data_IF_836672019270
#
_entry.id   IF_836672019270
#
_cell.length_a   1.000
_cell.length_b   1.000
_cell.length_c   1.000
_cell.angle_alpha   90.00
_cell.angle_beta   90.00
_cell.angle_gamma   90.00
#
_symmetry.space_group_name_H-M   'P 1'
#
loop_
_entity.id
_entity.type
_entity.pdbx_description
1 polymer ?
#
# COMPACT_ATOMS: atom_id res chain seq x y z
N UNK A 1 0.29 23.40 17.85
CA UNK A 1 -0.16 22.30 18.51
C UNK A 1 -0.86 21.63 17.61
N UNK A 2 -1.29 20.56 17.09
CA UNK A 2 -2.44 20.00 16.50
C UNK A 2 -3.13 19.58 16.99
N UNK A 3 -4.58 19.68 17.04
CA UNK A 3 -5.71 19.48 17.60
C UNK A 3 -5.96 17.68 17.34
N UNK A 4 -6.07 17.00 19.43
CA UNK A 4 -6.04 15.75 19.45
C UNK A 4 -7.35 15.40 20.28
N UNK A 5 -7.89 14.48 19.31
CA UNK A 5 -9.34 14.29 19.80
C UNK A 5 -9.53 12.79 20.93
N UNK A 6 -9.56 12.89 21.87
CA UNK A 6 -9.68 12.16 22.93
C UNK A 6 -10.93 11.12 22.38
N UNK A 7 -10.55 9.77 22.74
CA UNK A 7 -11.65 8.58 22.41
C UNK A 7 -11.02 7.22 23.99
N UNK A 8 -12.04 7.01 24.33
CA UNK A 8 -12.32 5.91 25.08
C UNK A 8 -12.40 4.88 24.38
N UNK A 9 -11.37 3.48 24.67
CA UNK A 9 -11.70 1.91 23.84
C UNK A 9 -11.74 1.10 24.81
N UNK A 10 -12.34 0.20 24.71
CA UNK A 10 -12.28 -1.20 25.25
C UNK A 10 -11.29 -2.18 24.66
N UNK A 11 -9.85 -2.60 25.56
CA UNK A 11 -8.92 -4.02 24.95
C UNK A 11 -9.70 -5.15 25.49
N UNK A 12 -9.39 -6.45 25.00
CA UNK A 12 -8.80 -7.46 25.26
C UNK A 12 -7.87 -7.66 26.39
N UNK A 13 -8.09 -8.48 27.76
CA UNK A 13 -6.70 -8.84 28.68
C UNK A 13 -5.76 -8.76 28.07
N UNK A 14 -5.42 -9.80 26.90
CA UNK A 14 -4.31 -9.86 26.31
C UNK A 14 -3.80 -8.21 25.63
N UNK A 15 -4.48 -7.80 24.92
CA UNK A 15 -4.63 -6.53 23.82
C UNK A 15 -3.59 -5.40 25.26
N UNK A 16 -4.46 -5.24 26.30
CA UNK A 16 -4.13 -4.58 27.46
C UNK A 16 -2.50 -5.09 27.94
N UNK A 17 -2.48 -6.24 28.02
CA UNK A 17 -0.92 -6.62 28.37
C UNK A 17 0.04 -5.92 27.51
N UNK A 18 -0.29 -6.22 26.37
CA UNK A 18 0.99 -6.36 25.42
C UNK A 18 0.97 -4.71 25.41
N UNK A 19 0.37 -3.50 25.51
CA UNK A 19 0.46 -2.36 25.29
C UNK A 19 1.25 -2.25 27.05
N UNK A 20 0.92 -2.62 28.14
CA UNK A 20 1.42 -2.20 29.14
C UNK A 20 3.09 -2.70 29.37
N UNK A 21 3.18 -3.75 28.79
CA UNK A 21 4.33 -4.77 28.65
C UNK A 21 5.16 -3.67 27.53
N UNK A 22 5.13 -3.01 26.61
CA UNK A 22 6.00 -2.45 26.11
C UNK A 22 6.06 -0.47 26.58
N UNK A 23 4.97 -0.42 26.92
CA UNK A 23 5.33 0.96 27.71
C UNK A 23 6.44 0.79 28.93
N UNK A 24 6.31 -0.47 29.86
CA UNK A 24 7.20 -1.14 30.72
C UNK A 24 8.74 -0.90 30.37
N UNK A 25 9.17 -1.41 29.88
CA UNK A 25 9.68 -1.78 28.96
C UNK A 25 10.47 -0.67 28.16
N UNK A 26 9.83 0.53 28.15
CA UNK A 26 10.26 2.10 27.67
C UNK A 26 10.43 2.13 25.89
N UNK A 27 9.89 0.79 25.55
CA UNK A 27 9.79 1.18 23.63
C UNK A 27 8.51 2.50 23.23
N UNK A 28 7.51 2.69 24.80
CA UNK A 28 6.70 3.40 24.35
C UNK A 28 6.64 4.34 25.60
N UNK A 29 6.72 5.71 25.37
CA UNK A 29 6.49 7.07 26.16
C UNK A 29 4.57 6.45 26.73
N UNK A 30 4.14 6.01 26.18
CA UNK A 30 2.55 6.09 26.98
C UNK A 30 1.86 4.87 25.64
N UNK A 31 0.66 4.92 26.60
CA UNK A 31 -0.38 3.42 26.24
C UNK A 31 -1.05 4.43 24.71
N UNK A 32 -1.04 6.06 25.07
CA UNK A 32 -2.26 6.43 23.53
C UNK A 32 -0.36 6.68 22.64
N UNK A 33 0.02 6.54 23.07
CA UNK A 33 1.39 6.35 21.25
C UNK A 33 1.72 4.97 20.82
N UNK A 34 1.58 4.10 21.74
CA UNK A 34 1.34 2.84 21.22
C UNK A 34 0.53 2.93 20.27
N UNK A 35 -0.96 3.16 20.41
CA UNK A 35 -2.21 3.33 19.82
C UNK A 35 -1.82 3.70 18.76
N UNK A 36 -1.32 5.07 18.92
CA UNK A 36 -1.05 5.76 17.24
C UNK A 36 -0.44 5.28 16.35
N UNK A 37 0.57 4.69 16.94
CA UNK A 37 1.32 3.51 16.29
C UNK A 37 1.01 2.34 15.28
N UNK A 38 0.50 1.33 16.22
CA UNK A 38 -0.71 0.66 15.72
C UNK A 38 -2.05 1.32 14.63
N UNK A 39 -2.20 2.28 14.87
CA UNK A 39 -3.46 2.89 14.17
C UNK A 39 -2.40 3.18 12.86
N UNK A 40 -1.07 3.64 13.28
CA UNK A 40 -0.59 4.50 11.70
C UNK A 40 -0.52 3.23 10.59
N UNK A 41 0.46 1.82 11.38
CA UNK A 41 0.81 0.83 10.86
C UNK A 41 -0.58 0.05 10.00
N UNK A 42 -1.77 -0.08 10.45
CA UNK A 42 -3.17 -0.37 10.77
C UNK A 42 -3.82 0.65 9.12
N UNK A 43 -3.43 1.73 9.26
CA UNK A 43 -3.91 2.73 7.83
C UNK A 43 -3.15 2.64 7.05
N UNK A 44 -1.54 2.50 7.19
CA UNK A 44 -0.52 2.17 6.12
C UNK A 44 -1.08 1.09 5.79
N UNK A 45 -1.13 -0.16 6.06
CA UNK A 45 -1.26 -1.32 5.26
C UNK A 45 -2.59 -1.27 4.23
N UNK A 46 -3.49 -0.34 4.53
CA UNK A 46 -4.84 -0.03 3.71
C UNK A 46 -4.54 0.60 2.75
N UNK A 47 -3.70 1.85 2.97
CA UNK A 47 -3.77 2.98 2.09
C UNK A 47 -2.18 2.39 1.00
N UNK A 48 -1.55 1.45 1.15
CA UNK A 48 -0.75 0.60 0.31
C UNK A 48 -1.57 -0.08 -0.29
N UNK A 49 -2.58 -0.76 -0.35
CA UNK A 49 -3.40 -0.99 -0.78
C UNK A 49 -4.50 0.33 -1.64
N UNK A 50 -3.52 1.18 -2.51
CA UNK A 50 -3.79 1.70 -3.59
C UNK A 50 -4.71 1.06 -4.56
N UNK A 51 -4.66 -0.15 -4.61
CA UNK A 51 -5.58 -1.31 -4.69
C UNK A 51 -6.20 -2.01 -3.65
N UNK A 52 -7.23 -2.34 -3.33
CA UNK A 52 -7.92 -3.39 -2.73
C UNK A 52 -7.39 -4.68 -3.43
N UNK A 53 -7.68 -5.73 -2.29
CA UNK A 53 -6.99 -6.98 -2.75
C UNK A 53 -7.86 -7.41 -3.94
N UNK A 54 -9.38 -7.07 -3.46
CA UNK A 54 -10.04 -7.53 -4.85
C UNK A 54 -9.99 -6.75 -6.17
N UNK A 55 -9.27 -5.28 -6.24
CA UNK A 55 -9.05 -4.73 -7.14
C UNK A 55 -7.99 -5.17 -8.20
N UNK A 56 -6.66 -6.01 -7.26
CA UNK A 56 -5.79 -6.39 -7.95
C UNK A 56 -6.33 -7.50 -8.09
N UNK A 57 -7.38 -8.32 -7.61
CA UNK A 57 -7.68 -9.82 -8.38
C UNK A 57 -8.52 -9.07 -9.58
N UNK A 58 -9.37 -8.48 -9.51
CA UNK A 58 -9.45 -7.94 -10.88
C UNK A 58 -8.67 -7.62 -12.14
N UNK A 59 -7.69 -6.97 -12.14
CA UNK A 59 -6.76 -6.54 -12.84
C UNK A 59 -5.93 -7.83 -13.55
N UNK A 60 -5.50 -8.75 -12.37
CA UNK A 60 -5.17 -10.33 -12.57
C UNK A 60 -5.79 -10.67 -13.60
N UNK A 61 -7.19 -10.59 -13.28
CA UNK A 61 -8.03 -11.41 -13.90
C UNK A 61 -8.18 -10.91 -15.60
N UNK A 62 -8.45 -9.96 -15.32
CA UNK A 62 -8.13 -8.91 -16.91
C UNK A 62 -7.01 -9.12 -17.65
N UNK A 63 -5.77 -10.02 -17.07
CA UNK A 63 -4.71 -9.60 -17.50
C UNK A 63 -4.89 -11.14 -18.34
N UNK A 64 -5.57 -12.35 -17.87
CA UNK A 64 -5.70 -13.38 -17.67
C UNK A 64 -6.20 -13.92 -19.30
N UNK A 65 -7.24 -12.92 -18.94
CA UNK A 65 -8.96 -12.77 -20.18
C UNK A 65 -8.46 -12.35 -21.72
N UNK A 66 -7.13 -11.24 -21.52
CA UNK A 66 -6.68 -10.88 -22.55
C UNK A 66 -6.04 -11.81 -23.58
N UNK A 67 -5.79 -12.48 -23.52
CA UNK A 67 -5.34 -13.91 -24.43
C UNK A 67 -3.71 -14.12 -23.63
N UNK A 68 -3.22 -15.41 -25.07
CA UNK A 68 -2.29 -15.53 -24.70
C UNK A 68 -0.56 -14.87 -24.22
N UNK A 69 0.11 -15.38 -23.46
CA UNK A 69 1.47 -14.23 -23.27
C UNK A 69 2.19 -14.53 -24.54
N UNK A 70 2.98 -13.51 -25.00
CA UNK A 70 3.73 -12.92 -26.19
C UNK A 70 4.70 -12.96 -25.63
N UNK A 71 6.00 -13.08 -26.42
CA UNK A 71 7.41 -12.77 -26.20
C UNK A 71 7.69 -11.22 -25.96
N UNK A 72 8.11 -11.04 -25.10
CA UNK A 72 8.29 -9.32 -24.72
C UNK A 72 8.97 -9.00 -25.75
N UNK A 73 10.21 -9.15 -26.18
CA UNK A 73 11.24 -9.10 -27.02
C UNK A 73 10.89 -7.84 -28.07
N UNK A 74 10.11 -8.76 -28.95
CA UNK A 74 9.54 -8.05 -30.38
C UNK A 74 8.74 -7.25 -29.60
N UNK A 75 7.70 -7.47 -29.01
CA UNK A 75 6.95 -6.79 -28.10
C UNK A 75 7.26 -5.31 -28.25
N UNK A 76 8.91 -5.11 -27.40
CA UNK A 76 9.38 -3.93 -27.02
C UNK A 76 10.08 -3.16 -27.84
N UNK A 77 10.71 -4.10 -28.89
CA UNK A 77 11.32 -3.46 -30.02
C UNK A 77 9.98 -2.75 -30.97
N UNK A 78 9.14 -3.19 -31.26
CA UNK A 78 8.06 -2.57 -32.07
C UNK A 78 7.97 -1.32 -31.05
N UNK A 79 7.51 -1.27 -29.32
CA UNK A 79 7.01 -0.25 -29.32
C UNK A 79 7.90 0.87 -29.34
N UNK A 80 9.73 1.03 -29.54
CA UNK A 80 10.45 1.36 -29.50
C UNK A 80 10.40 1.82 -30.94
N UNK A 81 10.42 1.10 -32.54
CA UNK A 81 9.88 2.04 -33.55
C UNK A 81 8.92 2.70 -33.54
N UNK A 82 7.90 2.35 -32.51
CA UNK A 82 6.90 3.38 -32.75
C UNK A 82 6.86 4.58 -32.30
N UNK A 83 7.61 4.80 -30.67
CA UNK A 83 7.58 6.40 -30.16
C UNK A 83 8.88 6.94 -30.93
N UNK A 84 9.64 6.45 -31.47
CA UNK A 84 10.97 6.98 -31.92
C UNK A 84 10.49 7.49 -33.52
N UNK A 85 9.77 7.00 -34.21
CA UNK A 85 8.87 7.14 -35.54
C UNK A 85 7.82 8.58 -35.04
N UNK A 86 7.43 8.57 -34.04
CA UNK A 86 6.80 9.65 -33.47
C UNK A 86 7.09 11.14 -32.82
N UNK A 87 8.27 10.76 -32.56
CA UNK A 87 9.78 11.73 -31.59
C UNK A 87 10.26 12.72 -33.29
N UNK A 88 10.27 11.38 -33.89
CA UNK A 88 10.90 12.42 -35.52
C UNK A 88 9.59 13.59 -36.18
N UNK A 89 8.58 12.37 -36.30
CA UNK A 89 7.25 12.67 -36.68
C UNK A 89 7.25 14.76 -36.16
N UNK A 90 7.35 14.62 -35.18
CA UNK A 90 7.40 16.26 -34.48
C UNK A 90 8.15 17.02 -34.47
N UNK A 91 9.81 17.15 -35.25
CA UNK A 91 10.55 17.55 -35.85
C UNK A 91 10.58 17.88 -37.22
N UNK A 92 9.88 17.60 -37.96
CA UNK A 92 9.30 18.15 -39.50
C UNK A 92 8.58 19.06 -39.37
#
# INVERSE_FOLDING_TARGET
MGHVDKRSITLSPELARAVDDVVATGEYASASEVIRDALRQWKDRRDLMGYTVEELRKLVQEGIDSGPAQDGRPIMERLRAKYLAEVQGFQE
#
